data_IF_483171472222
#
_entry.id   IF_483171472222
#
_cell.length_a   1.000
_cell.length_b   1.000
_cell.length_c   1.000
_cell.angle_alpha   90.00
_cell.angle_beta   90.00
_cell.angle_gamma   90.00
#
_symmetry.space_group_name_H-M   'P 1'
#
loop_
_entity.id
_entity.type
_entity.pdbx_description
1 polymer ?
#
# COMPACT_ATOMS: atom_id res chain seq x y z
N UNK A 1 -28.05 -24.83 30.10
CA UNK A 1 -27.11 -25.57 29.09
C UNK A 1 -26.45 -24.39 28.99
N UNK A 2 -25.17 -24.24 29.11
CA UNK A 2 -24.09 -23.65 29.14
C UNK A 2 -23.28 -23.79 27.86
N UNK A 3 -23.38 -22.41 26.96
CA UNK A 3 -22.59 -22.35 25.79
C UNK A 3 -21.33 -22.29 26.16
N UNK A 4 -20.63 -23.59 25.78
CA UNK A 4 -18.91 -23.35 25.84
C UNK A 4 -18.74 -21.89 24.24
N UNK A 5 -17.84 -21.18 25.10
CA UNK A 5 -17.42 -20.14 24.01
C UNK A 5 -15.79 -20.73 23.62
N UNK A 6 -15.56 -21.16 22.52
CA UNK A 6 -14.54 -22.12 22.05
C UNK A 6 -13.67 -20.87 22.16
N UNK A 7 -12.52 -20.88 22.83
CA UNK A 7 -11.43 -20.20 22.87
C UNK A 7 -10.85 -19.67 21.15
N UNK A 8 -10.56 -18.33 20.85
CA UNK A 8 -10.19 -18.01 19.39
C UNK A 8 -8.89 -18.41 19.64
N UNK A 9 -8.25 -19.09 18.80
CA UNK A 9 -6.98 -18.98 18.04
C UNK A 9 -6.08 -18.04 18.11
N UNK A 10 -4.73 -18.32 19.12
CA UNK A 10 -4.24 -17.08 19.52
C UNK A 10 -3.61 -16.67 17.64
N UNK A 11 -3.98 -15.40 17.50
CA UNK A 11 -3.67 -14.84 15.81
C UNK A 11 -2.02 -14.57 16.31
N UNK A 12 -1.50 -15.30 15.16
CA UNK A 12 -0.26 -15.83 15.24
C UNK A 12 0.77 -14.77 14.51
N UNK A 13 0.75 -13.60 14.97
CA UNK A 13 1.10 -11.98 14.53
C UNK A 13 1.12 -11.35 13.08
N UNK A 14 -0.76 -11.70 12.96
CA UNK A 14 -1.35 -10.90 11.59
C UNK A 14 -1.04 -9.61 12.28
N UNK A 15 -1.29 -8.37 11.47
CA UNK A 15 -2.28 -7.25 11.90
C UNK A 15 -3.34 -7.40 11.73
N UNK A 16 -4.29 -6.17 13.03
CA UNK A 16 -4.99 -5.94 13.13
C UNK A 16 -6.09 -5.22 11.56
N UNK A 17 -6.64 -5.91 11.18
CA UNK A 17 -7.37 -5.46 10.29
C UNK A 17 -8.48 -4.83 9.84
N UNK A 18 -9.10 -3.60 9.28
CA UNK A 18 -10.65 -2.98 9.15
C UNK A 18 -10.38 -3.81 7.41
N UNK A 19 -12.06 -4.70 7.42
CA UNK A 19 -12.21 -5.14 5.79
C UNK A 19 -13.52 -4.32 5.83
N UNK A 20 -13.49 -4.17 4.09
CA UNK A 20 -14.71 -4.16 3.41
C UNK A 20 -15.18 -4.55 2.01
N UNK A 21 -16.40 -5.23 2.15
CA UNK A 21 -16.38 -5.95 0.21
C UNK A 21 -17.49 -5.31 -0.23
N UNK A 22 -17.32 -5.39 -1.34
CA UNK A 22 -18.29 -4.76 -2.22
C UNK A 22 -19.60 -5.78 -2.90
N UNK A 23 -18.97 -7.13 -2.65
CA UNK A 23 -20.18 -7.72 -2.47
C UNK A 23 -19.99 -9.49 -2.11
N UNK A 24 -20.60 -10.53 -1.79
CA UNK A 24 -20.59 -12.03 -1.65
C UNK A 24 -19.03 -12.50 -2.92
N UNK A 25 -18.58 -13.41 -1.86
CA UNK A 25 -17.57 -14.00 -2.40
C UNK A 25 -16.52 -13.74 -3.23
N UNK A 26 -15.83 -12.85 -2.54
CA UNK A 26 -14.48 -11.61 -2.95
C UNK A 26 -13.46 -12.52 -3.94
N UNK A 27 -13.47 -12.27 -5.01
CA UNK A 27 -12.38 -12.60 -6.11
C UNK A 27 -11.06 -11.93 -6.18
N UNK A 28 -11.04 -10.37 -5.46
CA UNK A 28 -10.02 -9.85 -5.51
C UNK A 28 -9.61 -9.22 -4.32
N UNK A 29 -8.45 -8.97 -4.34
CA UNK A 29 -8.26 -7.96 -2.82
C UNK A 29 -7.54 -6.57 -3.12
N UNK A 30 -7.90 -6.04 -2.40
CA UNK A 30 -7.02 -4.44 -2.46
C UNK A 30 -6.36 -3.95 -0.89
N UNK A 31 -5.01 -4.03 -0.48
CA UNK A 31 -4.56 -4.17 0.67
C UNK A 31 -4.11 -2.80 0.82
N UNK A 32 -4.60 -1.94 1.58
CA UNK A 32 -4.38 -0.21 1.60
C UNK A 32 -4.20 -0.17 3.05
N UNK A 33 -2.64 0.75 2.91
CA UNK A 33 -1.92 1.04 3.83
C UNK A 33 -2.10 2.56 3.76
N UNK A 34 -2.02 3.06 5.34
CA UNK A 34 -2.53 4.48 5.62
C UNK A 34 -1.29 5.40 5.46
N UNK A 35 -1.83 6.49 6.17
CA UNK A 35 -0.12 7.26 6.25
C UNK A 35 0.27 7.32 7.75
N UNK A 36 1.50 7.84 8.38
CA UNK A 36 1.87 8.00 9.06
C UNK A 36 0.96 8.96 10.22
N UNK A 37 0.43 8.41 11.32
CA UNK A 37 -0.12 8.70 12.79
C UNK A 37 -1.88 8.32 12.34
N UNK A 38 -2.24 7.89 11.34
CA UNK A 38 -3.47 7.54 10.87
C UNK A 38 -3.64 5.71 11.22
N UNK A 39 -4.76 5.24 10.76
CA UNK A 39 -4.78 3.69 11.15
C UNK A 39 -5.64 3.16 9.85
N UNK A 40 -6.42 1.79 10.35
CA UNK A 40 -6.69 1.41 8.96
C UNK A 40 -8.49 2.08 8.67
N UNK A 41 -9.14 2.52 9.37
CA UNK A 41 -10.42 3.47 9.31
C UNK A 41 -10.45 4.66 8.66
N UNK A 42 -9.16 5.19 7.85
CA UNK A 42 -8.35 6.38 7.51
C UNK A 42 -9.05 6.31 5.68
N UNK A 43 -8.69 5.22 5.04
CA UNK A 43 -9.16 5.09 3.87
C UNK A 43 -10.02 4.00 3.64
N UNK A 44 -11.19 3.39 5.10
CA UNK A 44 -11.98 2.86 5.26
C UNK A 44 -13.26 2.80 3.89
N UNK A 45 -13.82 4.63 4.41
CA UNK A 45 -14.52 5.29 3.78
C UNK A 45 -14.59 5.28 1.90
N UNK A 46 -13.24 5.14 1.76
CA UNK A 46 -12.97 5.42 0.06
C UNK A 46 -13.74 4.33 -0.81
N UNK A 47 -14.29 3.25 0.09
CA UNK A 47 -14.99 2.02 -0.79
C UNK A 47 -16.11 2.57 -1.10
N UNK A 48 -16.83 3.85 -0.72
CA UNK A 48 -17.87 3.81 -0.78
C UNK A 48 -18.02 5.04 -2.30
N UNK A 49 -16.73 5.67 -2.37
CA UNK A 49 -16.28 6.60 -3.38
C UNK A 49 -15.96 5.77 -5.13
N UNK A 50 -16.27 4.86 -4.75
CA UNK A 50 -15.52 3.81 -5.87
C UNK A 50 -17.50 3.02 -6.58
N UNK A 51 -16.79 2.86 -8.05
CA UNK A 51 -18.07 2.44 -8.33
C UNK A 51 -17.68 0.78 -9.01
N UNK A 52 -17.46 -0.18 -9.07
CA UNK A 52 -16.80 -1.35 -9.08
C UNK A 52 -18.02 -2.64 -9.66
N UNK A 53 -19.22 -1.82 -10.38
CA UNK A 53 -20.46 -2.77 -10.21
C UNK A 53 -19.58 -3.61 -11.65
N UNK A 54 -19.15 -3.23 -12.47
CA UNK A 54 -18.40 -4.08 -13.31
C UNK A 54 -17.59 -5.13 -13.18
N UNK A 55 -16.81 -5.42 -11.81
CA UNK A 55 -15.58 -6.20 -11.25
C UNK A 55 -16.37 -7.43 -10.63
N UNK A 56 -15.78 -7.93 -10.76
CA UNK A 56 -16.10 -9.54 -9.52
C UNK A 56 -15.95 -8.80 -8.40
N UNK A 57 -16.90 -9.31 -6.84
CA UNK A 57 -16.59 -8.61 -6.00
C UNK A 57 -15.10 -8.96 -5.17
N UNK A 58 -15.06 -7.72 -4.34
CA UNK A 58 -14.04 -7.03 -4.49
C UNK A 58 -13.82 -6.89 -2.95
N UNK A 59 -12.24 -7.33 -1.85
CA UNK A 59 -12.34 -7.09 -0.63
C UNK A 59 -11.35 -6.47 -0.12
N UNK A 60 -11.50 -5.20 0.46
CA UNK A 60 -10.64 -3.84 0.80
C UNK A 60 -10.23 -5.09 2.11
N UNK A 61 -9.06 -4.32 2.77
CA UNK A 61 -8.21 -4.99 3.69
C UNK A 61 -7.04 -3.19 4.09
N UNK A 62 -7.69 -2.93 5.18
CA UNK A 62 -7.48 -1.84 5.76
C UNK A 62 -6.53 -2.08 7.32
N UNK A 63 -5.17 -2.90 7.29
CA UNK A 63 -4.23 -2.81 8.34
C UNK A 63 -4.08 -2.01 9.25
N UNK A 64 -3.92 -1.65 10.45
CA UNK A 64 -3.55 -0.86 11.21
C UNK A 64 -1.90 -1.12 11.37
N UNK A 65 -1.32 -0.49 11.16
CA UNK A 65 0.35 0.17 11.64
C UNK A 65 0.73 -0.13 12.74
N UNK A 66 1.81 -0.93 13.40
CA UNK A 66 2.03 -1.24 14.98
C UNK A 66 2.47 -0.09 15.30
N UNK A 67 1.86 0.40 16.98
CA UNK A 67 2.04 1.30 17.46
C UNK A 67 3.74 1.42 17.84
N UNK A 68 4.47 2.85 17.44
CA UNK A 68 6.10 2.53 17.69
C UNK A 68 6.22 4.29 17.71
N UNK A 69 7.59 4.12 18.79
CA UNK A 69 8.01 5.55 19.21
C UNK A 69 8.52 6.75 17.48
N UNK A 70 7.65 7.35 16.99
CA UNK A 70 8.76 7.90 15.58
C UNK A 70 9.19 9.05 16.18
N UNK A 71 10.71 9.16 15.52
CA UNK A 71 11.98 10.14 16.37
C UNK A 71 11.67 11.64 15.85
N UNK A 72 10.89 11.76 14.18
CA UNK A 72 10.96 13.21 13.86
C UNK A 72 9.76 13.81 14.89
N UNK A 73 8.66 13.21 15.41
CA UNK A 73 7.56 13.46 16.45
C UNK A 73 8.01 13.50 17.90
N UNK A 74 9.47 13.67 17.87
CA UNK A 74 10.54 14.16 19.26
C UNK A 74 9.75 12.49 20.05
N UNK A 75 9.72 11.52 19.26
CA UNK A 75 9.56 10.02 20.35
C UNK A 75 8.03 9.81 20.79
N UNK A 76 7.21 10.63 20.00
CA UNK A 76 5.89 10.33 20.35
C UNK A 76 5.04 8.93 19.88
N UNK A 77 4.32 8.53 20.42
CA UNK A 77 3.99 7.15 20.16
C UNK A 77 2.80 7.03 19.57
N UNK A 78 2.99 6.32 17.91
CA UNK A 78 1.52 6.77 17.58
C UNK A 78 1.53 5.24 15.90
N UNK A 79 0.82 4.82 15.31
CA UNK A 79 0.72 4.42 14.29
C UNK A 79 1.52 4.81 13.31
N UNK A 80 2.64 3.93 13.29
CA UNK A 80 3.87 4.23 12.02
C UNK A 80 3.88 2.57 11.23
N UNK A 81 4.26 2.47 9.93
CA UNK A 81 4.90 1.49 9.36
C UNK A 81 6.74 1.44 9.79
N UNK A 82 7.47 2.25 9.36
CA UNK A 82 8.50 2.56 10.18
C UNK A 82 8.65 4.28 10.87
N UNK A 83 9.95 4.00 11.72
CA UNK A 83 10.50 5.17 12.46
C UNK A 83 10.96 6.26 11.15
N UNK A 84 10.68 7.61 11.17
CA UNK A 84 11.09 8.73 10.37
C UNK A 84 12.21 9.26 11.23
N UNK A 85 12.98 8.99 10.80
CA UNK A 85 13.93 9.94 11.90
C UNK A 85 14.76 11.45 11.46
N UNK A 86 14.30 11.65 10.12
CA UNK A 86 14.69 13.25 9.73
C UNK A 86 13.50 13.08 8.01
N UNK A 87 13.75 14.76 8.13
CA UNK A 87 12.59 15.14 7.09
C UNK A 87 13.55 15.39 5.87
N UNK A 88 14.60 15.30 5.70
CA UNK A 88 15.55 15.50 4.67
C UNK A 88 15.53 14.34 3.08
N UNK A 89 14.63 13.57 3.71
CA UNK A 89 14.55 12.08 2.43
C UNK A 89 16.01 12.07 1.83
N UNK A 90 16.81 12.31 2.35
CA UNK A 90 18.07 12.35 1.87
C UNK A 90 18.20 9.82 1.63
N UNK A 91 18.59 9.71 0.54
CA UNK A 91 18.55 8.61 0.19
C UNK A 91 19.65 7.72 1.11
N UNK A 92 18.72 6.21 1.34
CA UNK A 92 19.85 5.80 2.42
C UNK A 92 19.44 6.21 4.16
N UNK A 93 18.59 7.17 4.28
CA UNK A 93 17.85 7.78 5.26
C UNK A 93 16.93 7.39 6.05
N UNK A 94 15.97 6.79 5.48
CA UNK A 94 15.07 5.96 5.87
C UNK A 94 15.23 5.10 6.67
N UNK A 95 14.26 4.38 7.39
CA UNK A 95 14.30 3.44 8.49
C UNK A 95 14.60 2.02 7.70
N UNK A 96 15.79 1.21 6.98
CA UNK A 96 15.23 -0.09 6.23
C UNK A 96 14.80 -0.86 7.22
N UNK A 97 15.29 -1.16 7.84
CA UNK A 97 14.77 -2.21 9.04
C UNK A 97 13.26 -2.02 9.10
N UNK A 98 12.95 -1.13 9.41
CA UNK A 98 11.56 -0.69 9.90
C UNK A 98 10.87 -0.94 9.00
N UNK A 99 11.08 -0.66 7.67
CA UNK A 99 10.00 -0.94 6.32
C UNK A 99 10.46 -2.00 5.60
N UNK A 100 11.35 -3.09 6.20
CA UNK A 100 11.43 -4.20 5.68
C UNK A 100 10.74 -5.14 6.84
N UNK A 101 10.43 -4.80 7.81
CA UNK A 101 9.62 -5.25 8.81
C UNK A 101 8.09 -5.21 8.68
N UNK A 102 7.74 -4.17 8.05
CA UNK A 102 6.44 -3.56 8.21
C UNK A 102 6.07 -4.43 6.73
N UNK A 103 7.24 -4.51 5.79
CA UNK A 103 7.30 -5.44 4.21
C UNK A 103 6.72 -7.16 5.02
N UNK A 104 7.36 -7.32 5.76
CA UNK A 104 7.24 -9.16 6.31
C UNK A 104 5.69 -8.95 6.74
N UNK A 105 5.34 -8.16 7.50
CA UNK A 105 3.63 -8.17 7.98
C UNK A 105 2.73 -8.10 6.71
N UNK A 106 3.21 -7.19 6.19
CA UNK A 106 1.77 -7.04 4.47
C UNK A 106 1.92 -8.22 3.98
N UNK A 107 3.47 -9.30 3.68
CA UNK A 107 4.05 -10.48 3.11
C UNK A 107 2.92 -11.64 4.00
N UNK A 108 2.34 -11.30 5.26
CA UNK A 108 1.86 -12.03 6.04
C UNK A 108 0.34 -11.86 5.87
N UNK A 109 -0.60 -10.70 5.12
CA UNK A 109 -1.68 -10.31 4.85
C UNK A 109 -1.95 -10.94 3.60
N UNK A 110 -0.54 -10.82 2.28
CA UNK A 110 -1.05 -11.40 1.03
C UNK A 110 -1.37 -12.77 1.36
N UNK A 111 -0.40 -13.75 1.87
CA UNK A 111 -0.50 -14.88 2.34
C UNK A 111 -1.88 -15.43 3.15
N UNK A 112 -2.07 -14.72 4.02
CA UNK A 112 -4.12 -14.91 4.10
C UNK A 112 -4.91 -14.21 3.18
N UNK A 113 -4.88 -13.55 2.45
CA UNK A 113 -5.76 -13.90 1.38
C UNK A 113 -5.64 -14.77 0.31
N UNK A 114 -4.09 -15.25 0.42
CA UNK A 114 -4.50 -16.56 -0.60
C UNK A 114 -4.58 -17.92 0.01
N UNK A 115 -4.60 -18.06 0.83
CA UNK A 115 -5.56 -18.91 2.11
C UNK A 115 -6.79 -18.49 1.66
N UNK A 116 -7.63 -17.81 2.04
CA UNK A 116 -8.78 -16.97 1.71
C UNK A 116 -9.50 -17.57 0.44
N UNK A 117 -8.44 -17.82 -0.74
CA UNK A 117 -9.04 -18.15 -2.09
C UNK A 117 -8.74 -17.18 -2.91
N UNK A 118 -7.62 -15.95 -2.82
CA UNK A 118 -7.53 -14.89 -3.26
C UNK A 118 -5.82 -14.71 -4.10
N UNK A 119 -5.71 -15.40 -5.10
CA UNK A 119 -4.54 -15.57 -5.41
C UNK A 119 -3.86 -14.33 -5.31
N UNK A 120 -2.12 -14.09 -5.17
CA UNK A 120 -1.74 -12.77 -5.82
C UNK A 120 -1.62 -12.09 -6.70
N UNK A 121 -1.99 -13.15 -8.30
CA UNK A 121 -2.19 -11.96 -9.48
C UNK A 121 -3.61 -11.16 -9.21
N UNK A 122 -4.49 -11.59 -8.10
CA UNK A 122 -5.86 -10.78 -8.17
C UNK A 122 -5.93 -9.70 -6.75
N UNK A 123 -4.51 -9.47 -6.17
CA UNK A 123 -4.15 -8.50 -5.27
C UNK A 123 -3.76 -7.01 -5.47
N UNK A 124 -4.19 -5.72 -5.39
CA UNK A 124 -3.31 -4.74 -5.51
C UNK A 124 -3.19 -4.72 -3.39
N UNK A 125 -1.30 -3.97 -4.07
CA UNK A 125 -0.94 -3.63 -2.75
C UNK A 125 -1.19 -1.92 -2.98
N UNK A 126 -1.94 -1.33 -1.99
CA UNK A 126 -2.08 0.06 -2.04
C UNK A 126 -1.35 0.85 -1.08
N UNK A 127 -0.98 2.34 -0.75
CA UNK A 127 -0.68 3.09 0.42
C UNK A 127 -0.63 4.54 -0.15
N UNK A 128 -0.79 5.00 1.08
CA UNK A 128 -0.69 6.53 0.93
C UNK A 128 0.53 6.63 1.74
N UNK A 129 1.47 8.05 1.67
CA UNK A 129 2.25 8.29 2.29
C UNK A 129 3.34 7.65 2.60
N UNK A 130 3.72 6.87 4.41
CA UNK A 130 4.85 5.91 4.35
C UNK A 130 3.69 4.60 4.00
N UNK A 131 2.58 4.39 4.07
CA UNK A 131 2.12 3.39 3.38
C UNK A 131 2.25 3.04 1.58
N UNK A 132 2.18 3.96 1.30
CA UNK A 132 2.64 4.10 -0.43
C UNK A 132 4.41 3.52 -0.59
N UNK A 133 4.83 3.91 0.71
CA UNK A 133 6.41 3.58 0.24
C UNK A 133 6.34 1.93 0.96
N UNK A 134 5.60 1.31 2.01
CA UNK A 134 5.97 -0.19 1.79
C UNK A 134 5.28 -0.22 1.01
N UNK A 135 4.50 -0.14 0.61
CA UNK A 135 3.39 -0.94 -0.43
C UNK A 135 4.62 -0.99 -2.11
N UNK A 136 5.45 -0.01 -1.85
CA UNK A 136 6.11 0.05 -3.22
C UNK A 136 7.38 -0.84 -3.30
N UNK A 137 7.85 -0.72 -1.58
CA UNK A 137 8.83 -1.98 -1.30
C UNK A 137 8.44 -3.11 -1.22
N UNK A 138 7.41 -3.47 -0.81
CA UNK A 138 7.02 -5.09 -0.68
C UNK A 138 6.52 -5.50 -2.03
N UNK A 139 5.76 -4.56 -2.52
CA UNK A 139 4.91 -5.32 -4.32
C UNK A 139 6.25 -5.73 -5.04
N UNK A 140 7.43 -4.68 -5.27
CA UNK A 140 8.45 -5.37 -5.76
C UNK A 140 9.62 -6.10 -5.81
N UNK A 141 9.51 -6.38 -4.51
CA UNK A 141 10.22 -7.34 -3.76
C UNK A 141 9.61 -8.85 -3.71
N UNK A 142 8.05 -8.54 -3.99
CA UNK A 142 7.05 -10.10 -3.24
C UNK A 142 7.77 -11.08 -4.86
N UNK A 143 7.31 -12.28 -4.49
CA UNK A 143 8.17 -13.12 -5.08
C UNK A 143 6.79 -13.93 -6.48
N UNK A 144 6.14 -13.71 -5.91
CA UNK A 144 4.39 -13.76 -6.77
C UNK A 144 4.31 -12.60 -7.55
N UNK A 145 3.49 -12.89 -8.71
CA UNK A 145 2.56 -11.87 -9.73
C UNK A 145 1.68 -10.66 -8.77
N UNK A 146 1.73 -9.83 -8.23
CA UNK A 146 1.01 -9.04 -7.91
C UNK A 146 -0.22 -8.56 -9.30
N UNK A 147 -1.53 -7.60 -9.05
CA UNK A 147 -2.11 -7.44 -9.81
C UNK A 147 -2.00 -6.01 -10.45
N UNK A 148 -1.35 -5.33 -9.28
CA UNK A 148 -0.66 -4.04 -9.23
C UNK A 148 -0.17 -3.07 -7.92
N UNK A 149 0.45 -1.92 -8.28
CA UNK A 149 0.84 -1.36 -7.26
C UNK A 149 0.33 -0.29 -7.32
N UNK A 150 -0.22 0.38 -6.05
CA UNK A 150 -0.91 1.93 -5.99
C UNK A 150 -0.23 2.64 -4.94
N UNK A 151 0.42 3.99 -5.66
CA UNK A 151 1.33 4.28 -4.31
C UNK A 151 1.07 5.80 -4.26
N UNK A 152 0.24 6.62 -3.02
CA UNK A 152 -0.15 7.95 -3.47
C UNK A 152 0.54 8.49 -2.56
N UNK A 153 1.13 10.08 -2.99
CA UNK A 153 1.49 11.04 -2.13
C UNK A 153 3.25 10.50 -1.07
N UNK A 154 4.07 9.56 -2.25
CA UNK A 154 5.38 8.58 -1.49
C UNK A 154 6.30 8.77 -2.45
N UNK A 155 7.15 8.11 -1.97
CA UNK A 155 8.83 7.91 -2.66
C UNK A 155 8.95 6.18 -2.79
N UNK A 156 10.06 6.32 -3.54
CA UNK A 156 10.54 5.12 -3.61
C UNK A 156 11.63 4.32 -2.57
N UNK A 157 11.46 3.78 -1.46
CA UNK A 157 12.44 3.45 -0.54
C UNK A 157 13.65 2.40 -1.13
N UNK A 158 14.96 2.68 -0.51
CA UNK A 158 16.07 1.54 -0.71
C UNK A 158 16.27 1.31 -2.46
N UNK A 159 16.47 2.87 -3.07
CA UNK A 159 16.90 2.24 -4.07
C UNK A 159 18.22 1.65 -4.46
N UNK A 160 18.89 1.84 -4.14
CA UNK A 160 20.60 1.14 -4.12
C UNK A 160 20.13 -0.42 -3.97
N UNK A 161 19.39 -1.17 -3.40
CA UNK A 161 18.95 -2.52 -3.38
C UNK A 161 18.12 -2.83 -4.56
N UNK A 162 17.46 -2.02 -4.94
CA UNK A 162 15.89 -2.69 -5.68
C UNK A 162 16.80 -3.54 -6.69
N UNK A 163 17.56 -2.92 -7.43
CA UNK A 163 18.36 -3.73 -8.90
C UNK A 163 18.53 -5.67 -8.18
N UNK A 164 18.79 -5.78 -7.37
CA UNK A 164 19.55 -6.83 -6.72
C UNK A 164 17.98 -7.81 -5.55
N UNK A 165 17.57 -7.02 -5.19
CA UNK A 165 16.24 -7.94 -4.55
C UNK A 165 14.89 -7.58 -5.40
N UNK A 166 14.94 -7.10 -6.28
CA UNK A 166 13.64 -6.99 -6.99
C UNK A 166 12.97 -8.46 -7.76
N UNK A 167 11.84 -8.53 -7.47
CA UNK A 167 11.66 -10.11 -8.59
C UNK A 167 11.24 -9.89 -9.13
N UNK A 168 11.55 -11.11 -10.40
CA UNK A 168 11.15 -11.11 -12.07
C UNK A 168 9.93 -11.08 -12.17
N UNK A 169 9.37 -11.51 -11.06
CA UNK A 169 7.57 -11.73 -11.05
C UNK A 169 6.81 -10.75 -10.97
N UNK A 170 7.42 -9.70 -10.79
CA UNK A 170 6.65 -8.10 -10.50
C UNK A 170 7.47 -7.37 -11.45
N UNK A 171 8.75 -7.55 -12.94
CA UNK A 171 9.05 -6.98 -13.88
C UNK A 171 8.11 -6.31 -14.63
N UNK A 172 6.91 -6.51 -14.35
CA UNK A 172 5.74 -6.06 -15.74
C UNK A 172 4.78 -5.46 -14.70
N UNK A 173 4.69 -5.73 -13.34
CA UNK A 173 3.26 -4.93 -12.65
C UNK A 173 3.45 -3.76 -13.00
N UNK A 174 1.60 -3.37 -13.02
CA UNK A 174 1.18 -2.45 -13.01
C UNK A 174 1.52 -1.32 -12.17
N UNK A 175 2.16 -0.45 -12.01
CA UNK A 175 2.13 0.78 -10.87
C UNK A 175 1.27 1.77 -10.92
N UNK A 176 0.70 2.86 -10.06
CA UNK A 176 -0.04 3.52 -10.30
C UNK A 176 1.07 4.80 -9.36
N UNK A 177 1.36 5.93 -9.53
CA UNK A 177 1.52 6.62 -8.61
C UNK A 177 1.37 7.92 -8.88
N UNK A 178 0.67 9.01 -7.84
CA UNK A 178 0.28 10.45 -7.66
C UNK A 178 0.89 11.00 -6.69
N UNK A 179 0.60 12.34 -7.09
CA UNK A 179 1.50 13.28 -5.50
C UNK A 179 0.77 14.75 -5.71
N UNK A 180 0.33 14.84 -4.47
CA UNK A 180 0.00 16.86 -4.45
C UNK A 180 0.85 17.68 -5.00
N UNK A 181 0.88 18.33 -6.23
CA UNK A 181 2.19 19.28 -6.51
C UNK A 181 2.22 20.49 -5.60
N UNK A 182 1.48 20.64 -4.76
CA UNK A 182 1.72 21.68 -2.90
C UNK A 182 2.27 20.93 -2.23
N UNK A 183 2.59 19.27 -2.17
CA UNK A 183 2.58 18.37 -0.80
C UNK A 183 3.65 19.37 0.01
N UNK A 184 3.68 19.67 1.22
CA UNK A 184 4.39 20.21 1.70
C UNK A 184 5.16 19.42 2.68
N UNK A 185 4.82 17.87 3.07
CA UNK A 185 5.57 16.76 3.74
C UNK A 185 6.08 16.12 2.98
N UNK A 186 5.73 15.24 1.68
CA UNK A 186 6.72 14.98 0.65
C UNK A 186 7.01 15.92 -0.38
N UNK A 187 7.62 16.19 -0.76
CA UNK A 187 8.00 17.26 -1.58
C UNK A 187 7.68 16.08 -3.22
N UNK A 188 6.69 16.80 -3.84
CA UNK A 188 6.78 16.73 -5.13
C UNK A 188 7.49 16.15 -6.12
N UNK A 189 9.03 16.69 -6.18
CA UNK A 189 10.04 16.33 -6.76
C UNK A 189 10.56 15.02 -6.81
N UNK A 190 10.50 14.11 -5.41
CA UNK A 190 10.66 13.22 -4.83
C UNK A 190 9.97 12.15 -5.25
N UNK A 191 8.44 12.50 -5.08
CA UNK A 191 7.71 11.27 -5.91
C UNK A 191 7.30 11.31 -7.49
N UNK A 192 7.74 12.36 -8.06
CA UNK A 192 8.36 12.29 -9.35
C UNK A 192 9.62 11.41 -9.62
N UNK A 193 10.74 11.86 -8.87
CA UNK A 193 11.92 11.13 -9.39
C UNK A 193 12.00 9.66 -9.40
N UNK A 194 11.35 9.37 -8.28
CA UNK A 194 10.99 7.98 -7.92
C UNK A 194 10.14 7.24 -8.72
N UNK A 195 9.13 7.79 -9.74
CA UNK A 195 8.36 7.44 -10.89
C UNK A 195 9.09 7.67 -12.15
N UNK A 196 10.51 8.44 -11.79
CA UNK A 196 11.28 8.39 -13.53
C UNK A 196 12.06 7.32 -12.99
N UNK A 197 12.58 7.03 -11.94
CA UNK A 197 13.57 5.77 -12.14
C UNK A 197 13.26 4.73 -11.94
N UNK A 198 11.89 4.26 -11.49
CA UNK A 198 11.23 2.68 -12.05
C UNK A 198 11.04 2.73 -13.40
N UNK A 199 10.26 4.08 -14.12
CA UNK A 199 10.41 3.87 -15.47
C UNK A 199 11.21 3.61 -16.30
N UNK A 200 12.88 4.11 -15.99
CA UNK A 200 14.04 4.12 -16.29
C UNK A 200 14.68 2.49 -16.15
N UNK A 201 13.81 1.93 -14.88
CA UNK A 201 14.13 0.10 -15.35
C UNK A 201 13.14 -0.62 -15.80
N UNK A 202 12.33 0.20 -16.61
CA UNK A 202 11.23 -0.64 -17.09
C UNK A 202 9.72 -1.16 -16.54
N UNK A 203 9.73 -0.48 -15.40
CA UNK A 203 8.30 -0.52 -14.95
C UNK A 203 7.18 0.06 -15.67
N UNK A 204 6.19 -0.43 -15.50
CA UNK A 204 5.11 0.29 -16.79
C UNK A 204 4.16 0.88 -15.76
N UNK A 205 4.85 2.48 -14.98
CA UNK A 205 4.72 3.47 -14.26
C UNK A 205 3.86 4.37 -14.82
N UNK A 206 2.44 4.35 -14.38
CA UNK A 206 1.29 5.40 -14.56
C UNK A 206 1.84 6.56 -13.60
N UNK A 207 2.16 8.06 -13.92
CA UNK A 207 2.33 8.50 -12.87
C UNK A 207 1.63 10.17 -13.29
N UNK A 208 0.92 10.51 -12.10
CA UNK A 208 -0.05 11.72 -11.98
C UNK A 208 0.47 12.64 -11.01
N UNK A 209 0.11 13.96 -11.58
CA UNK A 209 0.38 15.16 -10.68
C UNK A 209 -0.79 15.99 -10.69
N UNK A 210 -1.38 16.08 -9.27
CA UNK A 210 -2.65 17.26 -8.88
C UNK A 210 -2.22 18.35 -8.10
N UNK A 211 -3.49 19.29 -8.33
CA UNK A 211 -3.17 20.59 -7.68
C UNK A 211 -4.05 20.83 -5.96
N UNK A 212 -2.98 19.62 -5.29
CA UNK A 212 -3.24 19.47 -3.82
C UNK A 212 -1.97 19.27 -3.12
N UNK A 213 -2.24 19.11 -1.91
CA UNK A 213 -1.65 19.00 -0.97
C UNK A 213 -0.98 18.22 -0.53
N UNK A 214 -0.19 17.32 0.56
CA UNK A 214 -0.81 15.76 1.50
C UNK A 214 -1.91 15.48 1.14
N UNK A 215 -2.64 15.51 0.59
CA UNK A 215 -3.96 14.35 0.65
C UNK A 215 -4.18 14.17 -0.83
N UNK A 216 -5.32 13.54 -1.15
CA UNK A 216 -5.81 12.64 -2.18
C UNK A 216 -7.52 13.51 -2.35
N UNK A 217 -7.18 14.06 -3.75
CA UNK A 217 -8.69 14.61 -4.26
C UNK A 217 -9.62 13.73 -4.96
N UNK A 218 -10.97 14.32 -5.20
CA UNK A 218 -11.81 13.49 -5.68
C UNK A 218 -11.11 13.29 -7.52
N UNK A 219 -10.91 13.83 -8.00
CA UNK A 219 -9.88 13.83 -9.34
C UNK A 219 -8.84 13.00 -9.52
N UNK A 220 -7.80 12.81 -8.52
CA UNK A 220 -7.23 11.65 -8.20
C UNK A 220 -8.00 10.27 -8.08
N UNK A 221 -9.13 10.22 -7.11
CA UNK A 221 -9.95 9.38 -6.80
C UNK A 221 -10.38 8.20 -7.84
N UNK A 222 -10.73 9.36 -9.12
CA UNK A 222 -11.38 8.69 -10.42
C UNK A 222 -10.30 7.82 -11.11
N UNK A 223 -9.39 8.80 -11.00
CA UNK A 223 -8.04 8.13 -11.88
C UNK A 223 -7.27 6.97 -11.21
N UNK A 224 -7.76 6.75 -9.78
CA UNK A 224 -7.27 5.19 -8.93
C UNK A 224 -8.31 4.45 -9.47
N UNK A 225 -9.52 4.92 -9.23
CA UNK A 225 -11.21 3.74 -9.66
C UNK A 225 -10.54 3.02 -11.30
N UNK A 226 -10.54 4.55 -11.97
CA UNK A 226 -10.64 4.11 -13.62
C UNK A 226 -9.13 3.13 -13.59
N UNK A 227 -8.04 3.09 -12.69
CA UNK A 227 -6.95 2.20 -12.84
C UNK A 227 -7.14 1.20 -12.39
N UNK A 228 -8.05 0.70 -11.29
CA UNK A 228 -8.50 -0.30 -10.27
C UNK A 228 -9.40 -0.80 -11.12
N UNK A 229 -10.25 -0.63 -12.04
CA UNK A 229 -11.07 -1.34 -12.73
C UNK A 229 -10.22 -1.98 -13.57
N UNK A 230 -9.48 -1.25 -14.12
CA UNK A 230 -8.41 -1.99 -15.62
C UNK A 230 -7.34 -2.92 -14.97
N UNK A 231 -6.64 -2.64 -13.63
CA UNK A 231 -5.72 -3.97 -13.93
C UNK A 231 -6.59 -5.29 -12.99
N UNK A 232 -7.98 -4.71 -12.31
CA UNK A 232 -8.58 -5.93 -11.44
C UNK A 232 -9.37 -6.96 -12.41
N UNK A 233 -9.55 -6.28 -14.05
CA UNK A 233 -10.27 -6.78 -14.85
C UNK A 233 -9.31 -7.63 -15.67
N UNK A 234 -8.07 -7.20 -15.71
CA UNK A 234 -7.25 -8.07 -16.46
C UNK A 234 -6.63 -9.63 -15.85
N UNK A 235 -7.02 -9.04 -14.61
CA UNK A 235 -6.99 -10.19 -13.27
C UNK A 235 -7.90 -11.21 -13.37
N UNK A 236 -8.90 -10.75 -13.43
CA UNK A 236 -10.15 -11.73 -13.27
C UNK A 236 -10.92 -12.08 -14.63
#
# INVERSE_FOLDING_TARGET
MTAEKTPATPDCGLLPTVERQTGESPQCAIIWLHGLGADGHDFEPIVDEFDFDQLPAIRFVFPHAPMRAVTINGGYVMRAWYDIVSADFAPGREESEGVRESASKIESLLARENARGIPDSRIVLAGFSQGGVVALHTGLRHSRRLAGILALSCYLPMTDTLSTEAQPANRDVPIFMAHGQADAVIPYELGKRSAKLLKALNYPVQWQGYATEHSVCLEELHDVESWLTRVLADAC
#
